data_IF_156270063800
#
_entry.id   IF_156270063800
#
_cell.length_a   1.000
_cell.length_b   1.000
_cell.length_c   1.000
_cell.angle_alpha   90.00
_cell.angle_beta   90.00
_cell.angle_gamma   90.00
#
_symmetry.space_group_name_H-M   'P 1'
#
loop_
_entity.id
_entity.type
_entity.pdbx_description
1 polymer ?
#
# COMPACT_ATOMS: atom_id res chain seq x y z
N UNK A 1 -20.80 -1.31 -16.94
CA UNK A 1 -19.26 -0.45 -16.70
C UNK A 1 -19.79 0.82 -17.38
N UNK A 2 -19.48 1.90 -16.35
CA UNK A 2 -19.88 3.46 -16.35
C UNK A 2 -18.86 3.43 -17.39
N UNK A 3 -19.73 4.20 -18.49
CA UNK A 3 -18.69 4.98 -19.54
C UNK A 3 -17.74 6.17 -19.15
N UNK A 4 -16.65 5.70 -19.25
CA UNK A 4 -16.02 7.28 -19.43
C UNK A 4 -16.51 8.67 -19.85
N UNK A 5 -16.33 9.65 -18.71
CA UNK A 5 -16.83 10.86 -19.21
C UNK A 5 -15.67 11.81 -20.33
N UNK A 6 -16.05 12.81 -21.01
CA UNK A 6 -14.95 13.01 -21.99
C UNK A 6 -14.07 13.69 -21.06
N UNK A 7 -14.29 14.05 -19.89
CA UNK A 7 -13.11 14.91 -18.85
C UNK A 7 -12.23 14.16 -18.54
N UNK A 8 -12.69 12.68 -17.62
CA UNK A 8 -11.80 11.43 -17.17
C UNK A 8 -11.33 10.88 -18.30
N UNK A 9 -11.46 11.00 -20.05
CA UNK A 9 -10.92 10.71 -20.68
C UNK A 9 -9.46 11.74 -20.98
N UNK A 10 -10.09 12.89 -20.84
CA UNK A 10 -8.64 14.09 -20.76
C UNK A 10 -7.78 13.78 -19.93
N UNK A 11 -8.22 13.94 -19.01
CA UNK A 11 -7.24 13.94 -17.66
C UNK A 11 -6.34 12.54 -17.36
N UNK A 12 -7.30 11.37 -18.07
CA UNK A 12 -6.17 9.75 -18.18
C UNK A 12 -4.82 10.55 -18.94
N UNK A 13 -5.41 10.59 -20.07
CA UNK A 13 -4.82 10.41 -21.46
C UNK A 13 -3.15 11.69 -21.02
N UNK A 14 -3.76 13.01 -20.67
CA UNK A 14 -3.07 14.00 -20.63
C UNK A 14 -2.06 13.38 -19.14
N UNK A 15 -2.16 12.97 -18.22
CA UNK A 15 -1.48 12.21 -16.86
C UNK A 15 -0.59 10.96 -17.46
N UNK A 16 -0.98 10.28 -18.32
CA UNK A 16 -0.53 9.11 -19.04
C UNK A 16 0.92 9.63 -20.32
N UNK A 17 0.21 10.75 -20.70
CA UNK A 17 1.37 11.07 -22.07
C UNK A 17 2.81 11.83 -21.10
N UNK A 18 2.62 11.99 -19.56
CA UNK A 18 3.54 12.68 -19.20
C UNK A 18 4.19 11.80 -18.43
N UNK A 19 3.94 10.46 -18.26
CA UNK A 19 5.09 9.20 -17.75
C UNK A 19 6.14 8.85 -18.32
N UNK A 20 6.82 8.82 -18.14
CA UNK A 20 8.18 7.92 -18.51
C UNK A 20 7.95 6.52 -18.17
N UNK A 21 7.50 5.68 -18.97
CA UNK A 21 6.94 4.24 -19.38
C UNK A 21 8.06 3.52 -19.21
N UNK A 22 9.51 3.83 -19.22
CA UNK A 22 10.27 3.08 -19.69
C UNK A 22 11.38 2.96 -18.22
N UNK A 23 11.63 4.08 -17.31
CA UNK A 23 11.63 4.77 -16.36
C UNK A 23 10.94 3.82 -15.21
N UNK A 24 9.44 4.60 -15.18
CA UNK A 24 8.64 3.79 -13.92
C UNK A 24 7.83 2.50 -14.66
N UNK A 25 8.30 1.58 -16.12
CA UNK A 25 7.96 0.25 -15.68
C UNK A 25 8.93 -0.73 -15.51
N UNK A 26 10.42 -0.15 -15.53
CA UNK A 26 11.41 -0.77 -15.07
C UNK A 26 11.46 -0.92 -13.09
N UNK A 27 11.14 -0.04 -12.98
CA UNK A 27 11.36 0.31 -11.43
C UNK A 27 9.57 -0.64 -10.69
N UNK A 28 8.18 -0.53 -11.12
CA UNK A 28 7.32 -0.38 -10.89
C UNK A 28 7.35 -2.37 -9.94
N UNK A 29 7.85 -3.16 -11.35
CA UNK A 29 7.66 -4.94 -10.54
C UNK A 29 9.09 -4.95 -9.92
N UNK A 30 10.07 -4.31 -9.53
CA UNK A 30 10.85 -4.01 -9.09
C UNK A 30 10.94 -3.83 -7.40
N UNK A 31 9.94 -2.94 -7.34
CA UNK A 31 9.28 -2.22 -6.21
C UNK A 31 8.03 -3.36 -5.59
N UNK A 32 7.35 -3.51 -6.47
CA UNK A 32 6.13 -4.84 -6.25
C UNK A 32 6.96 -5.96 -5.70
N UNK A 33 8.17 -6.75 -5.97
CA UNK A 33 8.71 -7.85 -5.77
C UNK A 33 9.51 -7.73 -4.77
N UNK A 34 9.96 -6.12 -4.27
CA UNK A 34 10.66 -5.78 -3.02
C UNK A 34 9.68 -6.08 -1.80
N UNK A 35 8.46 -5.45 -1.77
CA UNK A 35 7.50 -4.71 -0.90
C UNK A 35 6.56 -5.85 -0.96
N UNK A 36 5.99 -6.65 -2.00
CA UNK A 36 5.72 -7.68 -1.68
C UNK A 36 6.46 -9.46 -1.83
N UNK A 37 7.39 -9.58 -1.03
CA UNK A 37 8.00 -10.54 -1.46
C UNK A 37 7.05 -12.36 -1.45
N UNK A 38 6.57 -12.52 -1.60
CA UNK A 38 5.28 -13.45 -1.90
C UNK A 38 4.66 -13.37 -2.97
N UNK A 39 5.13 -12.88 -3.73
CA UNK A 39 4.89 -12.58 -5.40
C UNK A 39 6.09 -12.81 -5.83
N UNK A 40 7.16 -13.17 -5.38
CA UNK A 40 8.34 -13.03 -6.61
C UNK A 40 7.79 -15.10 -6.99
N UNK A 41 7.20 -15.78 -5.98
CA UNK A 41 6.73 -16.88 -6.42
C UNK A 41 6.02 -17.08 -8.03
N UNK A 42 5.79 -16.16 -8.58
CA UNK A 42 5.35 -16.47 -9.86
C UNK A 42 6.08 -15.71 -10.91
N UNK A 43 7.54 -15.70 -10.56
CA UNK A 43 8.50 -14.92 -11.07
C UNK A 43 9.79 -15.80 -11.16
N UNK A 44 9.68 -16.82 -10.72
CA UNK A 44 10.93 -17.89 -10.25
C UNK A 44 11.73 -18.24 -11.50
N UNK A 45 11.54 -17.97 -12.66
CA UNK A 45 12.34 -18.32 -14.00
C UNK A 45 13.07 -16.71 -14.34
N UNK A 46 12.61 -15.39 -13.39
CA UNK A 46 13.18 -14.35 -13.49
C UNK A 46 14.99 -14.30 -12.63
N UNK A 47 15.44 -15.75 -12.28
CA UNK A 47 16.28 -15.81 -11.59
C UNK A 47 16.44 -15.35 -10.55
N UNK A 48 17.48 -15.14 -9.72
CA UNK A 48 17.45 -14.58 -8.31
C UNK A 48 16.85 -12.96 -7.95
N UNK A 49 16.07 -13.32 -7.12
CA UNK A 49 15.45 -12.17 -6.65
C UNK A 49 14.83 -12.41 -5.05
N UNK A 50 16.57 -12.71 -4.42
CA UNK A 50 16.23 -12.83 -3.12
C UNK A 50 16.58 -11.73 -2.32
N UNK A 51 17.07 -10.60 -2.34
CA UNK A 51 17.35 -9.20 -2.33
C UNK A 51 16.71 -8.31 -3.14
N UNK A 52 16.53 -7.10 -2.33
CA UNK A 52 16.45 -5.89 -3.02
C UNK A 52 17.62 -5.27 -4.31
N UNK A 53 18.52 -6.05 -3.84
CA UNK A 53 19.54 -5.35 -5.03
C UNK A 53 19.35 -6.18 -5.88
N UNK A 54 19.48 -7.77 -5.86
CA UNK A 54 19.29 -8.51 -6.90
C UNK A 54 18.31 -8.15 -7.48
N UNK A 55 16.87 -7.96 -6.98
CA UNK A 55 15.86 -7.51 -7.70
C UNK A 55 16.17 -6.26 -8.54
N UNK A 56 16.64 -5.07 -8.18
CA UNK A 56 16.73 -3.77 -8.44
C UNK A 56 17.82 -3.78 -9.56
N UNK A 57 18.60 -5.02 -10.32
CA UNK A 57 19.92 -5.26 -11.08
C UNK A 57 18.93 -6.00 -12.04
N UNK A 58 17.75 -6.63 -12.07
CA UNK A 58 17.35 -7.93 -12.87
C UNK A 58 16.95 -7.53 -13.80
N UNK A 59 17.44 -7.54 -14.99
CA UNK A 59 16.88 -7.13 -16.36
C UNK A 59 15.84 -7.85 -16.90
N UNK A 60 15.00 -8.76 -16.04
CA UNK A 60 13.88 -9.86 -16.70
C UNK A 60 13.15 -9.00 -15.82
N UNK A 61 12.94 -8.65 -14.29
CA UNK A 61 12.46 -7.78 -13.94
C UNK A 61 11.48 -6.21 -14.43
N UNK A 62 13.13 -5.98 -14.98
CA UNK A 62 13.10 -4.29 -15.75
C UNK A 62 11.96 -4.61 -16.85
N UNK A 63 12.26 -6.18 -17.90
CA UNK A 63 11.90 -5.76 -19.36
C UNK A 63 10.38 -6.27 -18.77
N UNK A 64 10.08 -7.04 -17.86
CA UNK A 64 8.81 -7.29 -17.30
C UNK A 64 7.81 -6.33 -16.90
N UNK A 65 8.63 -5.50 -16.09
CA UNK A 65 7.41 -4.50 -15.64
C UNK A 65 7.31 -2.97 -16.60
N UNK A 66 8.35 -3.03 -18.06
CA UNK A 66 7.94 -2.04 -19.18
C UNK A 66 7.05 -2.97 -19.63
N UNK A 67 6.91 -4.04 -19.89
CA UNK A 67 5.91 -4.71 -20.91
C UNK A 67 4.50 -4.45 -20.02
N UNK A 68 4.61 -4.71 -18.86
CA UNK A 68 3.07 -4.14 -18.16
C UNK A 68 2.71 -3.16 -18.34
N UNK A 69 3.74 -1.79 -18.30
CA UNK A 69 3.42 -0.66 -18.16
C UNK A 69 2.65 -0.12 -19.32
N UNK A 70 3.82 -0.99 -20.71
CA UNK A 70 3.02 -0.43 -21.70
C UNK A 70 1.38 -0.85 -22.28
N UNK A 71 1.12 -1.82 -21.76
CA UNK A 71 -0.34 -2.20 -21.44
C UNK A 71 -1.55 -1.75 -21.34
N UNK A 72 -0.75 -1.09 -20.19
CA UNK A 72 -1.70 -0.01 -19.54
C UNK A 72 -1.65 1.14 -20.66
N UNK A 73 -1.05 1.53 -21.37
CA UNK A 73 -0.75 2.64 -22.10
C UNK A 73 -1.93 2.30 -23.66
N UNK A 74 -1.68 0.95 -23.97
CA UNK A 74 -2.62 0.20 -24.47
C UNK A 74 -4.48 0.36 -24.13
N UNK A 75 -4.45 0.59 -22.89
CA UNK A 75 -5.50 0.20 -22.03
C UNK A 75 -6.03 1.82 -22.34
N UNK A 76 -5.29 2.96 -21.99
CA UNK A 76 -5.67 4.58 -21.84
C UNK A 76 -6.10 4.95 -23.27
N UNK A 77 -5.20 4.47 -24.70
CA UNK A 77 -5.67 4.26 -26.12
C UNK A 77 -7.22 3.48 -26.35
N UNK A 78 -7.65 2.50 -25.78
CA UNK A 78 -8.53 1.62 -25.80
C UNK A 78 -9.89 1.67 -25.36
N UNK A 79 -10.02 3.03 -23.98
CA UNK A 79 -10.63 2.92 -22.86
C UNK A 79 -12.06 2.56 -22.94
N UNK A 80 -12.78 2.71 -23.85
CA UNK A 80 -14.31 2.55 -24.68
C UNK A 80 -14.22 0.42 -24.38
N UNK A 81 -13.37 0.16 -24.66
CA UNK A 81 -12.92 -1.18 -25.40
C UNK A 81 -11.61 -1.83 -24.82
N UNK A 82 -11.79 -1.88 -23.57
CA UNK A 82 -10.49 -1.83 -22.73
C UNK A 82 -10.68 -4.24 -22.00
N UNK A 83 -12.42 -4.41 -22.28
CA UNK A 83 -12.26 -5.42 -22.16
C UNK A 83 -12.11 -6.11 -23.34
N UNK A 84 -12.19 -6.02 -24.76
CA UNK A 84 -11.85 -6.37 -25.86
C UNK A 84 -10.14 -6.80 -25.89
N UNK A 85 -9.81 -5.33 -25.80
CA UNK A 85 -8.61 -5.31 -26.09
C UNK A 85 -7.39 -6.38 -24.71
N UNK A 86 -7.58 -6.22 -23.85
CA UNK A 86 -7.33 -7.67 -22.67
C UNK A 86 -7.62 -8.62 -22.89
N UNK A 87 -8.33 -9.31 -23.26
CA UNK A 87 -8.86 -10.51 -24.15
C UNK A 87 -7.86 -11.91 -23.60
N UNK A 88 -7.06 -11.74 -24.60
CA UNK A 88 -6.37 -12.80 -24.34
C UNK A 88 -5.45 -12.53 -23.51
N UNK A 89 -4.84 -11.21 -22.73
CA UNK A 89 -3.71 -11.47 -21.40
C UNK A 89 -4.54 -11.78 -20.06
N UNK A 90 -6.27 -11.76 -20.43
CA UNK A 90 -7.41 -12.12 -19.29
C UNK A 90 -7.22 -13.60 -19.33
N UNK A 91 -7.16 -14.15 -21.00
CA UNK A 91 -7.27 -16.15 -20.62
C UNK A 91 -5.61 -16.34 -20.12
N UNK A 92 -4.68 -15.58 -20.99
CA UNK A 92 -3.65 -15.81 -20.36
C UNK A 92 -3.57 -16.51 -18.51
N UNK A 93 -3.29 -15.10 -18.09
CA UNK A 93 -3.70 -14.86 -16.75
C UNK A 93 -4.43 -15.89 -15.92
N UNK A 94 -5.61 -16.26 -16.43
CA UNK A 94 -6.70 -17.18 -15.87
C UNK A 94 -6.13 -18.77 -16.23
N UNK A 95 -5.74 -19.15 -17.85
CA UNK A 95 -5.62 -20.16 -17.95
C UNK A 95 -4.42 -20.97 -18.00
N UNK A 96 -3.50 -19.57 -17.57
CA UNK A 96 -1.96 -20.43 -17.89
C UNK A 96 -0.94 -19.87 -16.90
N UNK A 97 -1.45 -19.01 -16.18
CA UNK A 97 -0.34 -18.29 -15.13
C UNK A 97 -0.80 -18.65 -13.66
N UNK A 98 -2.66 -18.91 -13.41
CA UNK A 98 -3.09 -19.01 -12.53
C UNK A 98 -3.14 -18.05 -11.20
N UNK A 99 -2.81 -16.59 -11.95
CA UNK A 99 -2.62 -16.18 -11.12
C UNK A 99 -3.91 -15.58 -10.04
N UNK A 100 -3.99 -15.44 -8.93
CA UNK A 100 -5.72 -15.27 -7.84
C UNK A 100 -5.92 -14.05 -8.62
N UNK A 101 -7.42 -13.82 -9.17
CA UNK A 101 -7.71 -12.47 -9.21
C UNK A 101 -7.61 -11.46 -8.18
N UNK A 102 -7.95 -11.91 -6.62
CA UNK A 102 -7.53 -11.11 -5.78
C UNK A 102 -6.25 -10.49 -5.88
N UNK A 103 -5.46 -10.87 -6.65
CA UNK A 103 -3.79 -10.24 -6.99
C UNK A 103 -4.08 -8.70 -7.84
N UNK A 104 -5.37 -8.74 -8.47
CA UNK A 104 -5.10 -7.41 -9.19
C UNK A 104 -6.43 -6.42 -8.71
N UNK A 105 -6.97 -6.82 -7.76
CA UNK A 105 -7.52 -6.08 -7.02
C UNK A 105 -6.81 -5.21 -6.24
N UNK A 106 -7.37 -3.14 -6.82
CA UNK A 106 -7.06 -2.11 -6.51
C UNK A 106 -8.22 -2.26 -5.46
N UNK A 107 -7.79 -1.85 -3.74
CA UNK A 107 -8.53 -1.79 -3.18
C UNK A 107 -8.80 -0.26 -3.14
N UNK A 108 -10.48 0.06 -4.19
CA UNK A 108 -11.09 1.15 -4.48
C UNK A 108 -11.52 1.87 -3.08
N UNK A 109 -11.23 3.06 -3.13
CA UNK A 109 -11.33 3.66 -1.76
C UNK A 109 -12.66 4.50 -1.99
N UNK A 110 -13.67 4.26 -1.09
CA UNK A 110 -15.28 3.96 -1.31
C UNK A 110 -15.45 5.50 -1.81
N UNK A 111 -15.82 5.61 -3.29
CA UNK A 111 -15.92 6.72 -3.89
C UNK A 111 -16.44 8.03 -3.07
N UNK A 112 -16.31 8.82 -3.39
CA UNK A 112 -16.88 10.29 -2.52
C UNK A 112 -18.19 10.94 -2.66
N UNK A 113 -18.67 9.72 -3.46
CA UNK A 113 -20.02 10.10 -3.38
C UNK A 113 -21.58 8.98 -2.90
N UNK A 114 -21.11 9.51 -1.66
CA UNK A 114 -22.05 8.90 -0.67
C UNK A 114 -21.52 9.53 0.50
N UNK A 115 -21.31 10.27 1.31
CA UNK A 115 -21.24 11.00 2.73
C UNK A 115 -22.57 10.43 3.96
N UNK A 116 -22.51 8.86 3.98
CA UNK A 116 -23.41 8.81 5.29
C UNK A 116 -21.87 7.42 5.89
N UNK A 117 -21.43 7.59 6.74
CA UNK A 117 -21.00 7.27 7.62
C UNK A 117 -19.43 6.29 7.21
N UNK A 118 -18.46 6.59 6.47
CA UNK A 118 -17.23 5.41 6.18
C UNK A 118 -17.37 4.30 7.05
N UNK A 119 -17.92 4.02 8.27
CA UNK A 119 -17.45 2.93 9.13
C UNK A 119 -18.37 1.71 9.10
N UNK A 120 -19.03 1.66 7.90
CA UNK A 120 -20.41 0.29 7.83
C UNK A 120 -20.19 -0.16 6.09
N UNK A 121 -18.96 -0.75 6.41
CA UNK A 121 -18.43 -2.17 5.16
C UNK A 121 -18.13 -3.22 6.31
N UNK A 122 -18.98 -3.54 7.06
CA UNK A 122 -18.83 -4.62 8.02
C UNK A 122 -18.89 -6.08 6.83
N UNK A 123 -18.58 -6.52 6.98
CA UNK A 123 -18.36 -8.01 7.02
C UNK A 123 -18.37 -8.40 8.19
N UNK A 124 -20.08 -8.33 8.49
CA UNK A 124 -20.68 -9.29 9.76
C UNK A 124 -20.47 -9.76 10.90
N UNK A 125 -19.08 -9.28 11.17
CA UNK A 125 -18.63 -9.17 12.92
C UNK A 125 -19.41 -8.25 14.13
N UNK A 126 -19.12 -8.92 14.84
CA UNK A 126 -20.01 -7.99 16.16
C UNK A 126 -18.42 -6.81 16.35
N UNK A 127 -18.75 -6.07 17.67
CA UNK A 127 -17.92 -5.25 17.57
C UNK A 127 -17.03 -6.25 18.77
N UNK A 128 -16.88 -6.82 19.42
CA UNK A 128 -16.29 -7.61 20.44
C UNK A 128 -15.43 -8.28 19.78
N UNK A 129 -16.39 -9.09 18.50
CA UNK A 129 -14.85 -9.73 17.63
C UNK A 129 -13.88 -9.19 17.06
N UNK A 130 -14.67 -7.85 16.13
CA UNK A 130 -14.05 -7.58 15.78
C UNK A 130 -12.41 -6.68 16.98
N UNK A 131 -12.65 -6.33 17.90
CA UNK A 131 -11.64 -6.45 19.02
C UNK A 131 -10.50 -7.17 19.25
N UNK A 132 -11.14 -9.03 19.48
CA UNK A 132 -10.94 -9.95 19.14
C UNK A 132 -9.79 -9.85 18.31
N UNK A 133 -10.31 -10.43 16.78
CA UNK A 133 -9.23 -10.15 16.11
C UNK A 133 -7.94 -9.22 16.26
N UNK A 134 -8.42 -7.88 16.57
CA UNK A 134 -7.49 -6.88 16.80
C UNK A 134 -6.56 -7.34 17.59
N UNK A 135 -6.85 -7.47 18.94
CA UNK A 135 -5.80 -7.52 19.73
C UNK A 135 -5.31 -9.19 19.96
N UNK A 136 -5.40 -9.73 19.45
CA UNK A 136 -5.56 -11.46 18.97
C UNK A 136 -4.07 -11.19 18.05
N UNK A 137 -4.29 -10.45 17.09
CA UNK A 137 -3.21 -10.65 16.25
C UNK A 137 -2.32 -9.76 16.64
N UNK A 138 -2.58 -8.43 17.24
CA UNK A 138 -1.38 -7.47 17.65
C UNK A 138 -0.76 -8.24 18.69
N UNK A 139 -0.96 -9.12 19.88
CA UNK A 139 0.05 -9.12 21.05
C UNK A 139 1.00 -10.57 20.05
N UNK A 140 1.23 -11.17 18.50
CA UNK A 140 2.23 -11.82 18.16
C UNK A 140 2.60 -10.30 17.33
N UNK A 141 2.85 -9.57 17.01
CA UNK A 141 3.47 -8.55 16.10
C UNK A 141 5.08 -8.02 16.70
N UNK A 142 5.68 -8.44 16.31
CA UNK A 142 7.27 -7.71 16.78
C UNK A 142 7.13 -6.26 16.07
N UNK A 143 6.81 -5.58 17.49
CA UNK A 143 6.68 -3.78 16.88
C UNK A 143 7.72 -3.44 16.18
N UNK A 144 9.05 -3.41 16.80
CA UNK A 144 10.20 -2.60 16.23
C UNK A 144 11.00 -3.39 14.44
N UNK A 145 10.42 -4.18 14.41
CA UNK A 145 10.65 -4.53 13.09
C UNK A 145 9.60 -4.96 12.23
N UNK A 146 8.33 -4.95 12.44
CA UNK A 146 7.37 -4.55 11.56
C UNK A 146 7.24 -3.27 11.23
N UNK A 147 7.13 -2.28 12.65
CA UNK A 147 7.25 -0.56 12.62
C UNK A 147 8.74 -0.22 11.73
N UNK A 148 9.79 -0.54 11.70
CA UNK A 148 11.00 -0.30 10.46
C UNK A 148 10.28 -1.04 9.08
N UNK A 149 10.01 -2.09 9.14
CA UNK A 149 9.51 -2.41 7.58
C UNK A 149 8.52 -1.52 7.07
N UNK A 150 7.30 -1.18 7.67
CA UNK A 150 6.29 -0.40 7.47
C UNK A 150 6.68 1.02 7.00
N UNK A 151 7.95 1.65 7.70
CA UNK A 151 8.15 2.76 6.95
C UNK A 151 9.12 2.98 6.00
N UNK A 152 10.05 1.35 6.34
CA UNK A 152 11.34 1.26 5.14
C UNK A 152 10.12 1.47 3.80
N UNK A 153 9.51 0.99 3.54
CA UNK A 153 8.64 0.06 2.25
C UNK A 153 7.35 1.83 2.02
N UNK A 154 7.69 2.24 3.33
CA UNK A 154 6.63 3.78 2.87
C UNK A 154 7.03 4.35 2.07
N UNK A 155 9.11 4.61 2.70
CA UNK A 155 9.96 5.54 1.56
C UNK A 155 9.78 4.93 0.13
N UNK A 156 10.07 3.37 0.19
CA UNK A 156 9.95 2.99 -1.20
C UNK A 156 9.09 3.06 -1.93
N UNK A 157 8.05 2.55 -1.63
CA UNK A 157 7.12 2.66 -2.63
C UNK A 157 6.35 4.21 -3.05
N UNK A 158 6.21 5.08 -2.04
CA UNK A 158 5.71 6.49 -1.96
C UNK A 158 6.85 7.85 -1.74
N UNK A 159 8.14 7.66 -3.05
CA UNK A 159 9.20 8.22 -2.41
C UNK A 159 9.17 9.66 -2.13
N UNK A 160 8.29 10.19 -2.40
CA UNK A 160 7.89 11.50 -2.11
C UNK A 160 7.23 12.14 -0.92
N UNK A 161 7.31 10.42 -0.22
CA UNK A 161 7.23 10.99 1.59
C UNK A 161 8.53 10.95 2.39
N UNK A 162 9.62 10.75 1.72
CA UNK A 162 11.02 11.05 1.90
C UNK A 162 11.65 12.36 2.07
N UNK A 163 10.34 13.27 1.40
CA UNK A 163 10.80 14.61 1.58
C UNK A 163 10.67 15.21 3.11
N UNK A 164 9.71 14.28 4.28
CA UNK A 164 9.54 14.70 5.80
C UNK A 164 10.86 14.05 6.69
N UNK A 165 11.41 13.45 5.79
CA UNK A 165 12.19 12.71 6.92
C UNK A 165 14.22 13.17 6.17
N UNK A 166 14.36 14.09 5.69
CA UNK A 166 15.24 15.08 4.93
C UNK A 166 16.56 14.75 6.17
N UNK A 167 16.14 14.61 7.30
CA UNK A 167 17.23 14.56 8.66
C UNK A 167 17.79 13.22 9.00
N UNK A 168 16.85 12.57 7.93
CA UNK A 168 17.06 10.82 8.19
C UNK A 168 18.75 10.08 7.57
N UNK A 169 18.91 11.41 7.01
CA UNK A 169 20.41 10.93 6.23
C UNK A 169 20.12 10.50 4.71
N UNK A 170 21.10 8.89 4.49
CA UNK A 170 21.13 8.37 3.46
C UNK A 170 19.95 7.37 3.32
N UNK A 171 18.79 8.39 2.36
CA UNK A 171 17.49 7.04 1.80
C UNK A 171 17.42 7.00 0.60
N UNK A 172 18.29 7.22 -0.56
CA UNK A 172 18.78 7.07 -2.44
C UNK A 172 18.42 6.06 -2.71
N UNK A 173 18.32 5.24 -2.08
CA UNK A 173 18.09 3.43 -2.51
C UNK A 173 17.26 2.98 -1.31
N UNK A 174 16.71 1.84 -2.02
CA UNK A 174 15.65 0.88 -1.28
C UNK A 174 16.90 0.49 -0.36
N UNK A 175 18.31 -0.03 -0.10
CA UNK A 175 19.41 -1.04 0.53
C UNK A 175 19.66 0.28 1.25
N UNK A 176 19.64 1.74 0.96
CA UNK A 176 20.04 2.80 1.82
C UNK A 176 18.97 3.00 3.02
N UNK A 177 17.52 2.86 2.62
CA UNK A 177 16.53 2.60 3.05
C UNK A 177 16.50 1.96 4.69
N UNK A 178 16.16 0.39 3.89
CA UNK A 178 16.27 -0.49 5.35
C UNK A 178 17.10 -0.89 6.12
N UNK A 179 18.43 -0.40 5.14
CA UNK A 179 19.51 -0.51 6.40
C UNK A 179 19.90 1.02 7.30
N UNK A 180 18.81 1.75 7.03
CA UNK A 180 18.67 3.10 8.02
C UNK A 180 18.36 3.25 9.14
N UNK A 181 19.40 3.13 10.38
CA UNK A 181 18.85 3.03 11.47
C UNK A 181 17.72 3.87 11.64
N UNK A 182 17.98 5.09 11.77
CA UNK A 182 16.58 6.38 11.84
C UNK A 182 15.72 6.05 11.23
N UNK A 183 15.32 5.28 10.13
CA UNK A 183 14.19 4.70 9.59
C UNK A 183 13.99 3.63 10.52
N UNK A 184 14.70 2.63 11.30
CA UNK A 184 13.94 1.46 11.85
C UNK A 184 13.38 1.71 13.22
N UNK A 185 14.11 2.95 14.01
CA UNK A 185 13.85 3.96 15.22
C UNK A 185 12.85 4.09 15.08
N UNK A 186 12.46 4.94 13.82
CA UNK A 186 10.98 6.02 13.51
C UNK A 186 10.26 5.20 13.47
N UNK A 187 9.86 3.86 12.74
CA UNK A 187 9.51 2.90 12.46
C UNK A 187 8.71 2.54 13.93
N UNK A 188 9.70 1.57 14.55
CA UNK A 188 9.71 1.44 16.22
C UNK A 188 8.37 2.42 17.02
N UNK A 189 8.72 3.66 16.91
CA UNK A 189 7.83 4.87 17.45
C UNK A 189 6.56 5.21 16.63
N UNK A 190 6.47 4.83 15.72
CA UNK A 190 5.00 5.01 14.76
C UNK A 190 4.11 3.75 15.36
N UNK A 191 4.59 2.62 15.18
CA UNK A 191 4.13 1.53 15.27
C UNK A 191 3.62 0.87 17.04
N UNK A 192 4.80 1.68 17.79
CA UNK A 192 4.38 2.17 19.32
C UNK A 192 3.18 2.66 19.65
N UNK A 193 2.89 3.62 18.87
CA UNK A 193 1.88 4.32 18.87
C UNK A 193 0.41 3.92 18.40
N UNK A 194 0.95 3.03 17.20
CA UNK A 194 -0.37 1.82 16.79
C UNK A 194 -1.26 1.28 17.68
N UNK A 195 -0.02 1.03 18.75
CA UNK A 195 -0.28 -0.21 19.82
C UNK A 195 -1.24 0.91 20.74
N UNK A 196 -0.66 2.25 20.87
CA UNK A 196 -1.62 2.67 21.48
C UNK A 196 -3.06 2.82 21.52
N UNK A 197 -3.36 2.99 19.66
CA UNK A 197 -4.61 2.11 19.16
C UNK A 197 -5.26 1.40 19.72
N UNK A 198 -4.65 0.26 19.38
CA UNK A 198 -4.96 -0.95 19.90
C UNK A 198 -5.16 -1.18 21.48
N UNK A 199 -4.86 -0.38 22.21
CA UNK A 199 -5.17 -0.56 23.97
C UNK A 199 -6.32 0.63 24.14
N UNK A 200 -6.99 1.39 22.69
CA UNK A 200 -8.10 2.69 23.46
C UNK A 200 -8.77 2.22 21.93
N UNK A 201 -9.31 0.60 21.72
CA UNK A 201 -10.13 0.68 20.39
C UNK A 201 -11.41 2.02 20.44
N UNK A 202 -11.49 2.35 21.29
CA UNK A 202 -13.13 2.76 22.01
C UNK A 202 -12.74 4.63 21.79
N UNK A 203 -11.88 5.06 22.04
CA UNK A 203 -11.09 6.50 21.88
C UNK A 203 -10.06 6.41 21.36
N UNK A 204 -9.48 6.00 20.53
CA UNK A 204 -8.69 6.06 19.14
C UNK A 204 -8.78 7.75 18.79
N UNK A 205 -9.34 8.82 18.43
CA UNK A 205 -10.16 10.09 18.25
C UNK A 205 -8.84 10.95 19.34
N UNK A 206 -9.83 10.50 20.75
CA UNK A 206 -8.89 11.22 21.98
C UNK A 206 -7.32 10.94 21.96
N UNK A 207 -7.23 9.33 21.64
CA UNK A 207 -5.84 8.93 22.29
C UNK A 207 -5.03 9.91 20.88
N UNK A 208 -4.72 9.77 19.68
CA UNK A 208 -4.31 10.69 18.86
C UNK A 208 -4.17 11.92 18.87
N UNK A 209 -5.21 13.21 19.65
CA UNK A 209 -5.64 14.33 19.60
C UNK A 209 -3.85 15.17 19.44
N UNK A 210 -3.33 14.46 20.31
CA UNK A 210 -1.51 15.51 20.41
C UNK A 210 -0.88 15.42 19.08
N UNK A 211 -1.07 14.19 18.87
CA UNK A 211 -0.21 13.89 17.58
C UNK A 211 -0.63 14.70 15.97
N UNK A 212 -2.26 14.41 16.19
CA UNK A 212 -2.86 14.89 15.01
C UNK A 212 -2.25 16.42 14.70
N UNK A 213 -2.59 17.07 15.99
CA UNK A 213 -1.81 18.49 16.03
C UNK A 213 -0.41 18.86 15.74
N UNK A 214 0.03 17.87 16.25
CA UNK A 214 1.64 17.86 15.47
C UNK A 214 1.89 17.47 14.54
N UNK A 215 1.24 16.35 13.60
CA UNK A 215 1.44 16.66 12.61
C UNK A 215 0.64 17.28 11.98
N UNK A 216 -0.57 18.07 12.06
CA UNK A 216 -1.13 19.23 11.26
C UNK A 216 0.01 20.47 11.62
N UNK A 217 0.18 21.13 12.42
CA UNK A 217 0.68 22.52 12.57
C UNK A 217 2.25 23.14 12.62
N UNK A 218 2.77 21.25 12.49
CA UNK A 218 4.42 21.07 12.62
C UNK A 218 4.83 20.73 11.31
N UNK A 219 3.99 19.77 11.42
CA UNK A 219 4.94 18.55 10.15
C UNK A 219 4.56 19.13 8.97
N UNK A 220 3.03 19.73 8.41
CA UNK A 220 2.68 19.71 7.73
C UNK A 220 2.21 18.43 6.48
N UNK A 221 2.29 17.30 7.69
CA UNK A 221 1.75 15.99 6.51
C UNK A 221 0.52 16.14 6.12
N UNK A 222 0.43 16.20 4.85
CA UNK A 222 -0.73 16.01 3.66
C UNK A 222 -1.34 14.52 4.37
N UNK A 223 -2.81 14.62 4.84
CA UNK A 223 -3.39 13.32 5.90
C UNK A 223 -2.99 11.90 4.70
N UNK A 224 -3.71 12.18 3.51
CA UNK A 224 -3.31 11.08 2.43
C UNK A 224 -2.46 10.11 2.70
N UNK A 225 -1.06 10.95 3.26
CA UNK A 225 -0.08 9.84 3.61
C UNK A 225 -0.22 9.06 4.79
N UNK A 226 -1.14 9.18 5.53
CA UNK A 226 -1.33 8.29 6.83
C UNK A 226 -1.89 7.25 5.93
N UNK A 227 -3.21 7.50 5.17
CA UNK A 227 -3.58 6.23 4.50
C UNK A 227 -2.68 5.11 4.01
N UNK A 228 -1.60 6.04 3.23
CA UNK A 228 -1.08 4.85 2.54
C UNK A 228 -0.27 4.47 3.49
N UNK A 229 0.25 4.81 4.31
CA UNK A 229 1.17 4.33 5.80
C UNK A 229 0.27 2.96 6.31
N UNK A 230 -0.92 3.16 6.35
CA UNK A 230 -2.10 2.33 7.07
C UNK A 230 -1.77 1.47 5.79
N UNK A 231 -2.36 0.88 4.45
CA UNK A 231 -1.98 0.20 3.71
C UNK A 231 -1.12 -0.21 3.89
N UNK A 232 0.48 0.49 3.81
CA UNK A 232 1.98 -0.40 3.82
C UNK A 232 1.35 -1.62 5.32
N UNK A 233 1.42 -1.09 6.20
CA UNK A 233 0.62 -1.88 7.48
C UNK A 233 0.40 -3.11 7.11
N UNK A 234 -1.29 -2.83 6.50
CA UNK A 234 -1.44 -4.36 5.91
C UNK A 234 -0.85 -5.45 5.54
N UNK A 235 -0.21 -4.49 4.35
CA UNK A 235 0.46 -5.35 3.95
C UNK A 235 1.85 -6.34 4.20
N UNK A 236 2.48 -5.68 5.84
CA UNK A 236 3.44 -6.11 6.42
C UNK A 236 2.68 -7.32 7.08
N UNK A 237 1.48 -6.87 7.98
CA UNK A 237 1.14 -8.00 8.81
C UNK A 237 0.54 -8.93 7.67
N UNK A 238 -0.21 -9.08 6.45
CA UNK A 238 -0.51 -10.33 5.94
C UNK A 238 1.03 -10.89 5.46
N UNK A 239 2.16 -10.31 5.18
CA UNK A 239 3.40 -10.77 4.83
C UNK A 239 3.88 -11.39 6.25
N UNK A 240 3.79 -11.48 7.76
CA UNK A 240 4.51 -11.69 8.47
C UNK A 240 3.57 -12.98 8.97
N UNK A 241 2.01 -12.76 9.18
CA UNK A 241 0.89 -14.01 9.52
C UNK A 241 0.48 -15.00 8.70
N UNK A 242 0.77 -14.56 7.03
CA UNK A 242 0.06 -15.30 6.05
C UNK A 242 -1.02 -16.02 6.54
N UNK A 243 -1.39 -17.30 6.79
CA UNK A 243 -2.54 -17.80 6.86
C UNK A 243 -3.23 -17.71 8.48
N UNK A 244 -2.81 -16.81 9.39
CA UNK A 244 -3.60 -16.25 10.28
C UNK A 244 -4.38 -15.06 9.70
N UNK A 245 -3.40 -14.34 9.13
CA UNK A 245 -4.39 -12.67 8.51
C UNK A 245 -5.28 -13.29 7.02
N UNK A 246 -6.67 -13.62 8.32
CA UNK A 246 -7.10 -14.35 7.42
C UNK A 246 -8.31 -12.83 6.88
N UNK A 247 -9.60 -12.90 5.89
CA UNK A 247 -10.06 -12.22 5.44
C UNK A 247 -11.10 -11.58 6.28
N UNK A 248 -11.60 -11.48 7.06
CA UNK A 248 -11.91 -11.12 8.56
C UNK A 248 -11.22 -10.24 9.06
N UNK A 249 -9.83 -11.21 9.44
CA UNK A 249 -8.87 -10.18 10.51
C UNK A 249 -8.35 -9.21 8.95
N UNK A 250 -7.82 -9.18 7.97
CA UNK A 250 -7.76 -8.14 7.01
C UNK A 250 -8.92 -7.38 6.97
N UNK A 251 -10.03 -7.43 6.60
CA UNK A 251 -11.04 -6.62 6.90
C UNK A 251 -11.12 -5.61 8.31
N UNK A 252 -10.99 -6.51 9.59
CA UNK A 252 -10.46 -5.95 10.45
C UNK A 252 -9.65 -4.64 10.77
N UNK A 253 -8.71 -5.12 10.54
CA UNK A 253 -7.25 -4.00 10.63
C UNK A 253 -7.55 -3.18 9.30
N UNK A 254 -8.26 -3.35 8.32
CA UNK A 254 -8.51 -2.48 7.29
C UNK A 254 -9.29 -0.87 7.71
N UNK A 255 -10.36 -1.53 8.46
CA UNK A 255 -11.18 -0.42 9.39
C UNK A 255 -10.14 0.02 10.55
N UNK A 256 -9.69 -0.73 11.59
CA UNK A 256 -8.47 -0.04 12.21
C UNK A 256 -7.39 1.08 11.76
N UNK A 257 -6.61 0.66 10.66
CA UNK A 257 -6.20 1.70 10.17
C UNK A 257 -6.61 2.32 9.40
N UNK A 258 -8.33 2.48 8.64
CA UNK A 258 -8.77 3.54 8.41
C UNK A 258 -8.91 4.71 9.36
N UNK A 259 -9.36 4.36 10.50
CA UNK A 259 -10.42 5.24 11.64
C UNK A 259 -8.77 5.88 12.24
N UNK A 260 -7.84 5.17 12.24
CA UNK A 260 -6.50 5.64 12.77
C UNK A 260 -5.67 7.06 11.93
N UNK A 261 -5.90 6.83 10.86
CA UNK A 261 -6.04 7.90 9.40
C UNK A 261 -6.64 8.54 9.66
N UNK A 262 -7.80 8.66 9.69
CA UNK A 262 -9.04 9.62 9.65
C UNK A 262 -8.89 10.55 11.53
N UNK A 263 -8.62 9.82 12.57
CA UNK A 263 -8.04 10.17 13.98
C UNK A 263 -6.78 11.41 13.82
N UNK A 264 -5.96 11.05 12.83
CA UNK A 264 -4.17 11.96 12.71
C UNK A 264 -4.78 12.92 11.60
N UNK A 265 -5.67 12.77 10.93
CA UNK A 265 -6.03 13.87 9.72
C UNK A 265 -7.21 14.32 10.78
N UNK A 266 -7.66 14.98 11.35
CA UNK A 266 -8.71 15.57 12.32
C UNK A 266 -8.04 16.64 12.67
N UNK A 267 -7.38 17.36 13.06
CA UNK A 267 -7.36 18.70 12.65
C UNK A 267 -6.88 19.43 11.54
N UNK A 268 -6.69 18.67 10.54
CA UNK A 268 -6.78 19.24 9.47
C UNK A 268 -7.79 20.09 8.35
N UNK A 269 -9.43 19.51 9.26
CA UNK A 269 -10.52 20.02 9.33
C UNK A 269 -11.68 20.23 10.45
#
# INVERSE_FOLDING_TARGET
MKNWTAEERHYITATWDKLNVEEIGSESLARLLIVYPWTQKFFEDFGNLSTSSAILHNTRVHDHGKKVLNSFGSAVKNMDHIKESFAELSKLHCDRLHVDPENFKLQVPPSAASAKDPLLLTMGHGPAEEKQLITGLWGKVNVAECGGEALARLLIVYPWTQRFFSSFGNLSSPTAIVGNPKVREHGKKVLTSFGDAVKNLDNIKATYAKLSELHCDRLHVDPENFRLLGDILIIILAAHFGKEFTPACQATWQKLVGVVAHALGHQYH
#
